data_IF_749933441571
#
_entry.id   IF_749933441571
#
_cell.length_a   1.000
_cell.length_b   1.000
_cell.length_c   1.000
_cell.angle_alpha   90.00
_cell.angle_beta   90.00
_cell.angle_gamma   90.00
#
_symmetry.space_group_name_H-M   'P 1'
#
loop_
_entity.id
_entity.type
_entity.pdbx_description
1 polymer ?
#
# COMPACT_ATOMS: atom_id res chain seq x y z
N UNK A 1 -12.30 7.75 5.55
CA UNK A 1 -12.10 6.72 6.55
C UNK A 1 -10.40 6.41 7.37
N UNK A 2 -9.62 6.25 6.05
CA UNK A 2 -7.97 6.08 6.88
C UNK A 2 -7.75 6.80 7.40
N UNK A 3 -7.57 8.10 7.13
CA UNK A 3 -7.61 9.25 7.87
C UNK A 3 -8.29 9.51 9.10
N UNK A 4 -9.10 9.29 9.07
CA UNK A 4 -10.17 9.07 10.58
C UNK A 4 -9.49 7.96 11.88
N UNK A 5 -9.09 6.82 10.53
CA UNK A 5 -8.54 5.75 11.76
C UNK A 5 -7.23 6.02 12.26
N UNK A 6 -6.79 6.81 11.64
CA UNK A 6 -5.45 7.67 11.88
C UNK A 6 -5.31 8.62 13.17
N UNK A 7 -6.31 9.12 12.98
CA UNK A 7 -6.43 10.15 14.08
C UNK A 7 -7.15 9.51 15.12
N UNK A 8 -7.70 8.41 15.37
CA UNK A 8 -8.25 7.84 16.73
C UNK A 8 -7.62 6.68 17.38
N UNK A 9 -6.71 5.94 16.43
CA UNK A 9 -5.82 4.52 16.65
C UNK A 9 -3.90 5.19 17.11
N UNK A 10 -3.70 4.19 17.70
CA UNK A 10 -2.13 4.60 17.77
C UNK A 10 -1.60 3.93 16.70
N UNK A 11 -1.65 2.84 16.31
CA UNK A 11 -1.08 1.61 14.77
C UNK A 11 -1.87 2.00 14.18
N UNK A 12 -1.81 1.43 13.22
CA UNK A 12 -2.47 0.95 12.04
C UNK A 12 -2.01 -0.10 11.10
N UNK A 13 -2.14 -1.15 10.83
CA UNK A 13 -1.80 -2.38 9.79
C UNK A 13 -2.94 -1.86 8.96
N UNK A 14 -2.26 -1.14 7.65
CA UNK A 14 -3.43 -1.44 6.54
C UNK A 14 -2.53 -2.53 5.82
N UNK A 15 -4.15 -2.88 4.97
CA UNK A 15 -3.80 -4.16 3.74
C UNK A 15 -4.69 -4.33 2.71
N UNK A 16 -4.56 -4.38 1.64
CA UNK A 16 -5.41 -4.71 0.65
C UNK A 16 -6.36 -5.93 0.95
N UNK A 17 -7.99 -5.45 0.41
CA UNK A 17 -8.47 -7.18 0.01
C UNK A 17 -8.09 -8.54 0.04
N UNK A 18 -6.56 -8.60 -0.88
CA UNK A 18 -6.48 -9.68 -1.50
C UNK A 18 -5.19 -9.77 -0.57
N UNK A 19 -4.80 -9.02 0.49
CA UNK A 19 -3.75 -9.64 0.77
C UNK A 19 -4.06 -10.52 2.40
N UNK A 20 -3.41 -11.77 2.57
CA UNK A 20 -3.62 -12.53 3.86
C UNK A 20 -2.14 -12.51 4.87
N UNK A 21 -2.55 -12.37 6.34
CA UNK A 21 -1.09 -13.10 6.97
C UNK A 21 -0.89 -14.25 6.62
N UNK A 22 -0.04 -14.67 7.23
CA UNK A 22 -0.15 -16.31 6.75
C UNK A 22 1.29 -16.49 8.43
N UNK A 23 1.57 -15.20 9.41
CA UNK A 23 2.09 -15.53 10.75
C UNK A 23 1.80 -14.46 11.67
N UNK A 24 1.94 -15.47 13.01
CA UNK A 24 1.38 -14.31 14.04
C UNK A 24 2.66 -13.63 14.37
N UNK A 25 3.69 -13.77 13.72
CA UNK A 25 4.70 -13.11 14.42
C UNK A 25 4.70 -11.53 13.76
N UNK A 26 4.28 -11.40 12.78
CA UNK A 26 3.88 -9.79 12.52
C UNK A 26 3.27 -8.48 13.47
N UNK A 27 3.35 -9.19 14.63
CA UNK A 27 3.15 -8.47 15.76
C UNK A 27 4.07 -7.48 16.00
N UNK A 28 5.52 -8.26 16.05
CA UNK A 28 6.62 -7.98 15.99
C UNK A 28 6.95 -6.08 15.38
N UNK A 29 5.96 -6.14 14.11
CA UNK A 29 6.49 -5.21 13.05
C UNK A 29 5.31 -4.27 13.46
N UNK A 30 4.04 -4.61 14.49
CA UNK A 30 3.41 -3.24 14.41
C UNK A 30 3.76 -2.31 15.42
N UNK A 31 4.79 -2.22 15.84
CA UNK A 31 5.13 -0.83 16.21
C UNK A 31 6.60 -0.20 15.97
N UNK A 32 6.15 0.40 14.62
CA UNK A 32 7.24 0.61 13.64
C UNK A 32 8.28 1.82 14.32
N UNK A 33 9.37 1.68 14.26
CA UNK A 33 10.40 2.73 15.22
C UNK A 33 10.22 4.26 14.58
N UNK A 34 10.77 4.26 13.30
CA UNK A 34 10.32 5.93 12.48
C UNK A 34 9.04 6.00 12.10
N UNK A 35 8.08 5.09 12.50
CA UNK A 35 6.18 5.50 12.66
C UNK A 35 5.60 4.97 11.40
N UNK A 36 6.57 4.76 10.22
CA UNK A 36 5.80 3.66 9.40
C UNK A 36 6.97 2.44 8.71
N UNK A 37 6.21 1.38 9.00
CA UNK A 37 7.09 0.36 7.46
C UNK A 37 6.31 -0.39 6.44
N UNK A 38 7.27 -0.28 5.86
CA UNK A 38 6.57 -0.96 4.01
C UNK A 38 7.52 -2.47 4.06
N UNK A 39 6.88 -2.67 2.45
CA UNK A 39 8.02 -3.61 1.94
C UNK A 39 8.27 -3.56 0.75
N UNK A 40 9.49 -3.80 0.60
CA UNK A 40 9.99 -3.71 -1.20
C UNK A 40 9.36 -4.46 -1.94
N UNK A 41 9.00 -4.32 -3.24
CA UNK A 41 9.40 -4.57 -4.99
C UNK A 41 10.81 -4.72 -5.26
N UNK A 42 10.42 -5.47 -5.97
CA UNK A 42 11.99 -5.59 -7.18
C UNK A 42 12.51 -4.64 -8.09
N UNK A 43 11.28 -3.13 -8.48
CA UNK A 43 11.26 -2.29 -8.76
C UNK A 43 11.38 -1.01 -8.22
N UNK A 44 13.06 -0.45 -9.00
CA UNK A 44 13.04 1.53 -8.66
C UNK A 44 11.84 1.78 -8.48
N UNK A 45 11.40 3.22 -7.58
CA UNK A 45 10.90 3.86 -7.48
C UNK A 45 10.62 4.85 -9.27
N UNK A 46 11.81 5.31 -9.63
CA UNK A 46 12.00 5.65 -10.57
C UNK A 46 11.23 5.06 -12.45
N UNK A 47 11.34 3.58 -12.08
CA UNK A 47 10.79 2.74 -12.86
C UNK A 47 9.48 2.74 -13.28
N UNK A 48 8.53 2.88 -12.07
CA UNK A 48 7.24 3.42 -12.18
C UNK A 48 6.52 4.34 -11.76
N UNK A 49 7.16 5.82 -11.73
CA UNK A 49 6.65 7.38 -11.49
C UNK A 49 6.55 7.90 -12.70
N UNK A 50 5.44 8.00 -13.10
CA UNK A 50 5.21 9.09 -14.05
C UNK A 50 6.51 10.58 -13.76
N UNK A 51 7.21 11.10 -15.21
CA UNK A 51 8.10 12.51 -14.43
C UNK A 51 6.95 13.27 -14.46
N UNK A 52 6.05 14.00 -14.31
CA UNK A 52 5.37 14.88 -13.98
C UNK A 52 4.79 14.54 -12.41
N UNK A 53 4.71 13.50 -12.02
CA UNK A 53 4.69 13.63 -10.45
C UNK A 53 6.08 13.98 -10.01
N UNK A 54 7.25 14.01 -10.56
CA UNK A 54 8.55 14.50 -9.82
C UNK A 54 8.22 16.20 -9.63
N UNK A 55 7.97 15.97 -11.31
CA UNK A 55 7.65 17.66 -11.42
C UNK A 55 6.78 18.39 -10.26
N UNK A 56 5.28 17.80 -10.05
CA UNK A 56 4.53 18.18 -8.85
C UNK A 56 5.12 18.57 -7.56
N UNK A 57 6.09 17.17 -7.13
CA UNK A 57 6.88 17.14 -5.73
C UNK A 57 8.41 18.61 -5.86
N UNK A 58 8.79 18.91 -6.96
CA UNK A 58 9.65 19.82 -7.51
C UNK A 58 10.95 19.16 -6.94
N UNK A 59 11.30 17.77 -7.32
CA UNK A 59 12.04 16.96 -7.02
C UNK A 59 12.71 16.41 -8.51
N UNK A 60 14.25 16.20 -8.19
CA UNK A 60 14.78 14.85 -9.68
C UNK A 60 14.32 13.61 -9.09
N UNK A 61 14.12 13.03 -10.21
CA UNK A 61 13.92 11.50 -10.50
C UNK A 61 15.68 10.38 -9.79
N UNK A 62 16.30 11.21 -10.59
CA UNK A 62 17.92 10.80 -10.71
C UNK A 62 17.77 10.38 -8.79
N UNK A 63 17.36 11.23 -7.44
CA UNK A 63 17.67 11.05 -6.41
C UNK A 63 16.40 9.72 -6.02
N UNK A 64 15.99 9.14 -6.92
CA UNK A 64 14.85 7.91 -6.47
C UNK A 64 15.34 6.45 -7.80
N UNK A 65 16.38 6.59 -7.79
CA UNK A 65 17.21 5.80 -9.28
C UNK A 65 17.60 4.63 -8.61
N UNK A 66 18.48 4.66 -6.95
CA UNK A 66 18.55 3.45 -6.11
C UNK A 66 17.37 3.33 -4.65
N UNK A 67 16.55 3.62 -4.98
CA UNK A 67 15.13 3.36 -4.00
C UNK A 67 14.24 2.02 -4.35
N UNK A 68 13.94 1.24 -3.66
CA UNK A 68 13.10 0.32 -4.55
C UNK A 68 11.84 1.36 -4.08
N UNK A 69 10.73 0.62 -4.63
CA UNK A 69 9.45 1.12 -4.80
C UNK A 69 8.88 -0.13 -3.66
N UNK A 70 7.97 0.66 -2.60
CA UNK A 70 7.27 -0.48 -1.75
C UNK A 70 5.94 -0.79 -2.30
N UNK A 71 5.27 -2.20 -1.91
CA UNK A 71 4.02 -2.19 -2.23
C UNK A 71 3.34 -1.79 -1.00
N UNK A 72 2.39 -0.69 -1.90
CA UNK A 72 1.35 0.08 -0.82
C UNK A 72 -0.13 -0.58 -0.55
N UNK A 73 -0.18 -2.54 -0.71
CA UNK A 73 -1.30 -2.98 -0.36
C UNK A 73 -0.78 -3.41 1.04
N UNK A 74 0.02 -3.32 1.81
CA UNK A 74 0.15 -3.20 3.39
C UNK A 74 1.30 -2.60 3.89
N UNK A 75 0.96 -1.65 4.79
CA UNK A 75 1.42 -0.52 5.56
C UNK A 75 1.45 -0.58 6.91
N UNK A 76 2.45 -0.48 7.55
CA UNK A 76 2.56 -0.19 9.30
C UNK A 76 2.30 1.05 9.37
N UNK A 77 1.68 2.06 9.97
CA UNK A 77 1.21 3.23 10.06
C UNK A 77 1.27 3.69 11.65
N UNK A 78 2.57 4.11 12.18
CA UNK A 78 2.10 4.70 13.96
C UNK A 78 1.87 6.45 13.37
N UNK A 79 0.84 6.45 14.56
CA UNK A 79 0.22 7.84 14.36
C UNK A 79 1.13 8.49 15.23
N UNK A 80 2.27 9.47 14.67
CA UNK A 80 2.64 10.68 15.23
C UNK A 80 2.39 11.69 14.46
N UNK A 81 2.89 12.58 15.31
CA UNK A 81 2.41 14.08 14.91
C UNK A 81 3.36 14.06 13.69
N UNK A 82 4.80 13.68 13.92
CA UNK A 82 5.47 13.95 12.32
C UNK A 82 5.25 12.80 11.47
N UNK A 83 4.50 11.75 11.52
CA UNK A 83 3.98 10.83 9.97
C UNK A 83 2.83 11.60 9.54
N UNK A 84 1.97 12.18 10.56
CA UNK A 84 0.77 12.84 9.96
C UNK A 84 1.13 13.91 9.26
N UNK A 85 2.05 15.00 9.63
CA UNK A 85 2.22 15.83 9.02
C UNK A 85 3.13 16.36 7.71
N UNK A 86 4.04 15.35 8.14
CA UNK A 86 5.49 15.27 7.19
C UNK A 86 4.98 14.00 5.69
N UNK A 87 4.49 13.24 6.15
CA UNK A 87 4.15 11.54 5.35
C UNK A 87 2.89 12.04 4.94
N UNK A 88 1.52 11.38 5.60
CA UNK A 88 0.56 11.21 5.41
C UNK A 88 -0.21 12.84 4.68
N UNK A 89 0.09 13.54 5.26
CA UNK A 89 -1.04 14.92 4.47
C UNK A 89 0.03 15.16 3.48
N UNK A 90 1.41 15.34 2.59
CA UNK A 90 1.61 15.38 1.75
C UNK A 90 1.11 14.43 0.56
N UNK A 91 1.03 13.09 0.80
CA UNK A 91 0.57 11.73 0.37
C UNK A 91 -1.04 12.17 -0.13
N UNK A 92 -1.81 12.58 0.98
CA UNK A 92 -3.36 12.72 0.78
C UNK A 92 -3.27 14.06 -0.41
N UNK A 93 -2.41 14.94 -0.10
CA UNK A 93 -2.47 16.16 -1.28
C UNK A 93 -2.31 16.20 -2.27
N UNK A 94 -1.46 14.99 -2.78
CA UNK A 94 -0.90 13.86 -4.15
C UNK A 94 -2.44 13.35 -4.52
N UNK A 95 -2.71 12.84 -3.39
CA UNK A 95 -4.16 11.43 -4.23
C UNK A 95 -5.34 12.78 -4.14
N UNK A 96 -4.87 13.58 -3.79
CA UNK A 96 -6.31 14.71 -4.10
C UNK A 96 -6.16 15.53 -5.34
N UNK A 97 -4.84 15.89 -5.52
CA UNK A 97 -5.05 16.48 -6.77
C UNK A 97 -4.57 15.59 -8.32
N UNK A 98 -4.90 15.64 -9.30
CA UNK A 98 -5.26 14.67 -10.74
C UNK A 98 -3.85 14.70 -11.03
N UNK A 99 -3.42 16.24 -10.92
CA UNK A 99 -1.93 16.21 -11.94
C UNK A 99 -0.92 15.60 -10.85
N UNK A 100 -1.10 15.67 -9.72
CA UNK A 100 -0.11 14.32 -9.35
C UNK A 100 -0.50 13.36 -9.40
N UNK A 101 -1.63 12.84 -9.04
CA UNK A 101 -1.81 11.22 -8.64
C UNK A 101 -1.84 11.01 -9.95
N UNK A 102 -2.51 11.26 -11.01
CA UNK A 102 -2.72 10.70 -12.19
C UNK A 102 -2.32 12.10 -13.42
N UNK A 103 -1.15 12.16 -13.51
CA UNK A 103 -0.60 13.38 -14.42
C UNK A 103 -0.85 12.91 -16.08
N UNK A 104 -1.34 13.36 -16.73
CA UNK A 104 -1.74 13.12 -18.37
C UNK A 104 -0.83 12.65 -18.70
N UNK A 105 -0.95 11.67 -19.57
CA UNK A 105 0.19 10.11 -20.27
C UNK A 105 0.21 8.89 -18.58
N UNK A 106 -0.24 9.37 -17.71
CA UNK A 106 -0.21 8.21 -16.88
C UNK A 106 -1.08 7.07 -17.27
N UNK A 107 -0.79 5.89 -17.04
CA UNK A 107 -0.99 4.58 -16.95
C UNK A 107 -0.72 2.95 -16.32
N UNK A 108 -1.60 2.67 -16.07
CA UNK A 108 -1.39 1.02 -14.97
C UNK A 108 -0.56 -0.37 -16.30
N UNK A 109 -0.95 -0.33 -17.16
CA UNK A 109 -0.86 -1.27 -18.43
C UNK A 109 0.53 -0.85 -18.82
N UNK A 110 0.86 -1.56 -19.76
CA UNK A 110 2.14 -1.35 -21.03
C UNK A 110 3.73 -1.73 -20.41
N UNK A 111 3.82 -1.95 -19.24
CA UNK A 111 5.12 -1.58 -18.53
C UNK A 111 6.20 -2.21 -18.94
N UNK A 112 7.33 -1.70 -19.45
CA UNK A 112 8.31 -2.25 -20.30
C UNK A 112 9.73 -2.14 -19.68
N UNK A 113 9.85 -3.12 -18.72
CA UNK A 113 10.56 -3.46 -17.45
C UNK A 113 12.11 -4.50 -18.17
N UNK A 114 12.11 -4.71 -19.63
CA UNK A 114 13.20 -5.04 -20.08
C UNK A 114 14.11 -3.91 -20.61
N UNK A 115 13.71 -2.44 -20.65
CA UNK A 115 14.40 -1.26 -20.47
C UNK A 115 15.89 -1.19 -19.57
N UNK A 116 16.96 -1.20 -20.44
CA UNK A 116 17.69 -0.97 -19.31
C UNK A 116 18.83 0.46 -19.86
N UNK A 117 19.11 1.39 -18.19
CA UNK A 117 19.14 0.96 -16.84
C UNK A 117 17.44 0.33 -16.47
N UNK A 118 17.25 -0.55 -14.85
CA UNK A 118 16.37 -0.20 -14.74
C UNK A 118 15.25 -0.11 -14.40
N UNK A 119 15.84 1.66 -13.33
CA UNK A 119 15.34 3.16 -12.94
C UNK A 119 15.22 3.55 -13.84
N UNK A 120 14.70 3.24 -15.33
CA UNK A 120 13.97 4.19 -16.18
C UNK A 120 12.86 3.90 -16.14
N UNK A 121 11.93 5.16 -16.53
CA UNK A 121 10.47 5.02 -16.70
C UNK A 121 10.08 4.09 -17.68
N UNK A 122 9.28 2.93 -17.25
CA UNK A 122 9.17 2.11 -17.91
C UNK A 122 7.80 2.09 -18.67
N UNK A 123 7.23 3.52 -18.70
CA UNK A 123 6.01 3.31 -19.34
C UNK A 123 4.63 3.40 -19.09
N UNK A 124 4.82 3.21 -17.45
CA UNK A 124 3.57 2.57 -16.80
C UNK A 124 3.87 3.66 -15.39
N UNK A 125 2.21 3.60 -14.65
CA UNK A 125 2.35 4.59 -13.18
C UNK A 125 2.06 4.17 -12.49
N UNK A 126 2.48 4.01 -10.99
CA UNK A 126 1.76 3.22 -9.79
C UNK A 126 1.21 3.81 -9.06
N UNK A 127 0.75 5.44 -9.42
CA UNK A 127 -0.50 6.22 -8.48
C UNK A 127 0.31 6.71 -6.99
N UNK A 128 -0.65 5.93 -6.49
CA UNK A 128 -0.80 6.80 -4.82
C UNK A 128 0.40 6.07 -4.03
N UNK A 129 1.39 4.44 -4.98
CA UNK A 129 2.86 3.72 -4.11
C UNK A 129 3.49 4.89 -4.67
N UNK A 130 3.15 5.17 -6.32
CA UNK A 130 4.75 6.27 -6.53
C UNK A 130 4.68 7.87 -5.78
N UNK A 131 3.93 8.27 -5.44
CA UNK A 131 3.40 9.29 -4.56
C UNK A 131 4.18 9.37 -3.16
N UNK A 132 3.67 8.14 -2.69
CA UNK A 132 4.19 7.34 -1.24
C UNK A 132 5.53 7.49 -0.99
N UNK A 133 5.98 6.91 -2.06
CA UNK A 133 7.64 6.71 -2.21
C UNK A 133 8.26 7.82 -2.35
N UNK A 134 7.75 8.56 -2.96
CA UNK A 134 8.59 10.33 -3.31
C UNK A 134 8.33 10.82 -1.74
N UNK A 135 6.92 10.83 -1.43
CA UNK A 135 6.96 11.80 0.57
C UNK A 135 7.99 11.05 1.14
N UNK A 136 8.20 9.46 1.19
CA UNK A 136 9.52 8.86 2.22
C UNK A 136 10.55 8.74 1.81
N UNK A 137 10.88 8.90 0.61
CA UNK A 137 12.40 9.34 0.02
C UNK A 137 12.77 10.80 0.56
N UNK A 138 11.95 11.72 0.34
CA UNK A 138 11.90 12.94 0.93
C UNK A 138 11.81 13.26 2.76
N UNK A 139 11.32 12.38 3.10
CA UNK A 139 11.23 12.27 4.58
C UNK A 139 12.26 11.86 5.02
N UNK A 140 12.92 10.93 4.59
CA UNK A 140 13.67 9.87 5.42
C UNK A 140 14.60 10.07 4.44
N UNK A 141 15.33 11.56 4.06
CA UNK A 141 16.63 11.80 3.26
C UNK A 141 17.16 10.81 2.38
N UNK A 142 16.36 9.60 1.32
CA UNK A 142 16.46 8.68 0.98
C UNK A 142 16.83 7.53 1.54
N UNK A 143 16.83 7.54 2.45
CA UNK A 143 17.33 6.19 3.52
C UNK A 143 16.41 5.58 3.47
N UNK A 144 16.28 4.56 2.97
CA UNK A 144 15.25 3.59 2.82
C UNK A 144 15.15 2.59 3.91
N UNK A 145 16.50 2.13 4.60
CA UNK A 145 16.35 1.59 6.21
C UNK A 145 15.92 2.13 7.15
N UNK A 146 15.06 3.30 7.28
CA UNK A 146 14.12 3.70 8.19
C UNK A 146 13.06 3.33 8.18
N UNK A 147 12.49 2.36 6.70
CA UNK A 147 10.84 2.42 6.36
C UNK A 147 10.88 1.16 6.04
N UNK A 148 11.52 0.60 5.23
CA UNK A 148 11.94 -0.85 4.70
C UNK A 148 12.06 -1.85 5.95
N UNK A 149 10.70 -3.17 5.76
CA UNK A 149 11.52 -4.19 6.47
C UNK A 149 12.83 -4.89 5.65
N UNK A 150 13.61 -5.15 6.54
CA UNK A 150 14.45 -5.84 6.37
C UNK A 150 14.62 -7.40 6.20
N UNK A 151 14.17 -8.26 6.92
CA UNK A 151 13.97 -9.97 7.26
C UNK A 151 13.30 -9.80 5.47
N UNK A 152 14.06 -11.29 5.18
CA UNK A 152 12.94 -12.01 4.46
C UNK A 152 11.76 -12.95 4.56
N UNK A 153 11.44 -12.53 5.85
CA UNK A 153 10.37 -13.03 6.06
C UNK A 153 9.13 -12.67 5.51
N UNK A 154 8.12 -13.35 4.69
CA UNK A 154 6.79 -12.76 3.85
C UNK A 154 6.05 -12.96 4.96
N UNK A 155 5.51 -12.11 5.71
CA UNK A 155 3.92 -11.88 6.91
C UNK A 155 2.61 -12.11 5.57
N UNK A 156 3.12 -11.75 4.45
CA UNK A 156 2.01 -11.12 3.46
C UNK A 156 1.96 -12.11 2.29
N UNK A 157 0.63 -12.57 2.34
CA UNK A 157 0.40 -13.51 0.82
C UNK A 157 -0.60 -12.55 0.65
N UNK A 158 -0.74 -12.56 -1.01
CA UNK A 158 -1.45 -11.80 -1.91
C UNK A 158 -2.13 -13.21 -2.51
N UNK A 159 -3.63 -13.15 -2.08
CA UNK A 159 -4.45 -14.26 -2.81
C UNK A 159 -4.66 -13.92 -4.54
N UNK A 160 -5.22 -14.95 -5.11
CA UNK A 160 -5.74 -14.26 -6.72
C UNK A 160 -7.47 -13.92 -6.20
N UNK A 161 -7.79 -13.16 -7.59
CA UNK A 161 -9.29 -13.42 -7.91
C UNK A 161 -9.75 -14.32 -7.77
N UNK A 162 -9.17 -15.09 -8.34
CA UNK A 162 -10.47 -16.76 -8.22
C UNK A 162 -10.52 -16.74 -6.64
N UNK A 163 -9.33 -16.80 -6.30
CA UNK A 163 -9.79 -17.84 -4.58
C UNK A 163 -10.52 -16.95 -4.14
N UNK A 164 -10.51 -15.67 -4.15
CA UNK A 164 -11.05 -14.61 -3.31
C UNK A 164 -12.53 -14.75 -3.47
N UNK A 165 -12.80 -14.56 -5.04
CA UNK A 165 -14.41 -15.20 -5.45
C UNK A 165 -14.98 -16.59 -4.84
N UNK A 166 -14.23 -17.39 -4.60
CA UNK A 166 -14.34 -18.68 -4.16
C UNK A 166 -14.61 -18.51 -2.56
N UNK A 167 -13.74 -17.95 -2.04
CA UNK A 167 -14.01 -17.60 -0.35
C UNK A 167 -15.34 -16.24 -0.06
N UNK A 168 -15.55 -15.67 -1.03
CA UNK A 168 -17.01 -14.79 -1.15
C UNK A 168 -17.89 -15.92 -1.36
N UNK A 169 -18.11 -16.59 -1.74
CA UNK A 169 -18.77 -17.71 -2.18
C UNK A 169 -19.55 -18.25 -0.91
N UNK A 170 -18.18 -19.04 -0.46
CA UNK A 170 -18.31 -19.96 0.90
C UNK A 170 -18.94 -18.83 1.73
N UNK A 171 -18.37 -17.94 2.14
CA UNK A 171 -18.60 -16.87 3.34
C UNK A 171 -20.43 -16.68 2.97
N UNK A 172 -21.22 -16.42 1.83
CA UNK A 172 -22.51 -15.96 1.44
C UNK A 172 -23.15 -17.51 1.97
N UNK A 173 -22.72 -18.68 1.26
CA UNK A 173 -23.64 -19.92 1.45
C UNK A 173 -23.89 -20.22 3.38
N UNK A 174 -22.63 -19.58 4.06
CA UNK A 174 -22.59 -20.26 5.37
C UNK A 174 -23.68 -18.85 6.11
N UNK A 175 -23.48 -17.95 5.40
CA UNK A 175 -24.60 -16.64 6.60
C UNK A 175 -26.00 -17.04 6.09
N UNK A 176 -25.89 -17.47 4.66
CA UNK A 176 -27.98 -18.01 4.19
C UNK A 176 -27.75 -19.20 4.84
N UNK A 177 -27.20 -20.14 5.44
CA UNK A 177 -27.32 -21.36 5.71
C UNK A 177 -27.66 -21.28 7.21
N UNK A 178 -26.54 -19.98 7.62
CA UNK A 178 -26.94 -19.64 9.29
C UNK A 178 -28.79 -19.30 9.55
N UNK A 179 -28.83 -17.93 8.82
CA UNK A 179 -29.81 -17.20 8.52
C UNK A 179 -31.15 -18.42 8.49
N UNK A 180 -30.88 -19.76 7.29
CA UNK A 180 -31.96 -20.64 7.35
C UNK A 180 -32.78 -20.99 8.77
N UNK A 181 -31.44 -21.27 9.68
CA UNK A 181 -31.61 -22.08 10.48
C UNK A 181 -31.76 -21.54 11.60
N UNK A 182 -32.01 -20.33 11.80
CA UNK A 182 -32.44 -19.40 12.81
C UNK A 182 -33.66 -18.93 12.31
N UNK A 183 -34.32 -18.89 11.63
CA UNK A 183 -35.71 -18.85 11.02
C UNK A 183 -36.43 -20.18 11.46
N UNK A 184 -35.68 -21.66 10.97
CA UNK A 184 -36.67 -22.76 11.46
C UNK A 184 -36.40 -22.82 12.72
N UNK A 185 -35.35 -22.22 14.04
CA UNK A 185 -35.67 -22.43 15.29
C UNK A 185 -36.96 -21.50 15.55
N UNK A 186 -36.67 -19.97 15.18
CA UNK A 186 -38.28 -19.20 15.68
C UNK A 186 -39.40 -19.61 15.24
N UNK A 187 -39.53 -20.68 14.25
CA UNK A 187 -40.76 -21.46 13.68
C UNK A 187 -40.95 -23.11 14.43
N UNK A 188 -40.03 -23.13 14.89
CA UNK A 188 -40.58 -24.44 15.96
C UNK A 188 -40.70 -24.40 17.58
N UNK A 189 -40.83 -23.04 18.42
CA UNK A 189 -41.30 -22.17 18.93
C UNK A 189 -42.75 -21.65 19.37
N UNK A 190 -43.26 -22.14 18.60
CA UNK A 190 -44.55 -21.69 18.10
C UNK A 190 -45.74 -22.81 18.20
#
# INVERSE_FOLDING_TARGET
MFQTALNTLGNILYMDSNVRLNSSDIVKCLSPKSGILTWPTRHAISSLTHPKMYEYFHVSAESFFFLPLIRASHIVIRNTKEIREKVMLPWVQCALTRDCICPIGAQSAGCRFNKKPQYRYSGCHAYDASALNIVLGLHFNFDDTCYIHQERETYFNQIQPEEITEEYLMITRQNNATESNLRNIISTER
#
